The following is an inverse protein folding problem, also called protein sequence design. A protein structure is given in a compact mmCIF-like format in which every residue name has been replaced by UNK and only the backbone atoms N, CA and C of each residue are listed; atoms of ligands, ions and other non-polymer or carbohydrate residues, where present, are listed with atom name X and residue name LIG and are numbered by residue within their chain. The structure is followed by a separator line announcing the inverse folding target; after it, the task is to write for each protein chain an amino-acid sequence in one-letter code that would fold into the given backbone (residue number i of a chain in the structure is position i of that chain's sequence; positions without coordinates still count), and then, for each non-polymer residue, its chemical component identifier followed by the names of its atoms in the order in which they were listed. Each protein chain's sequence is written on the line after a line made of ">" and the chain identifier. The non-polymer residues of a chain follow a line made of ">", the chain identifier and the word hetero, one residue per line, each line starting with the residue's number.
data_IF_739188251248
#
_entry.id   IF_739188251248
#
_cell.length_a   1.000
_cell.length_b   1.000
_cell.length_c   1.000
_cell.angle_alpha   90.00
_cell.angle_beta   90.00
_cell.angle_gamma   90.00
#
_symmetry.space_group_name_H-M   'P 1'
#
loop_
_entity.id
_entity.type
_entity.pdbx_description
1 polymer ?
#
# COMPACT_ATOMS: atom_id res chain seq x y z
N UNK A 1 -3.08 -60.57 -28.36
CA UNK A 1 -3.20 -59.27 -28.62
C UNK A 1 -4.39 -58.88 -27.50
N UNK A 2 -4.30 -57.65 -26.75
CA UNK A 2 -5.61 -57.93 -25.55
C UNK A 2 -5.38 -56.23 -25.29
N UNK A 3 -6.98 -56.02 -24.75
CA UNK A 3 -7.00 -54.66 -24.08
C UNK A 3 -8.40 -54.05 -24.78
N UNK A 4 -9.64 -54.96 -24.04
CA UNK A 4 -9.84 -54.20 -22.63
C UNK A 4 -9.96 -52.79 -22.14
N UNK A 5 -10.73 -52.44 -21.95
CA UNK A 5 -12.34 -51.96 -21.23
C UNK A 5 -12.71 -51.53 -19.82
N UNK A 6 -14.08 -51.55 -20.26
CA UNK A 6 -15.02 -51.48 -18.81
C UNK A 6 -14.65 -50.16 -17.41
N UNK A 7 -15.90 -50.00 -16.85
CA UNK A 7 -17.21 -49.81 -16.92
C UNK A 7 -17.65 -48.73 -15.95
N UNK A 8 -18.75 -48.44 -14.99
CA UNK A 8 -20.08 -48.68 -14.36
C UNK A 8 -19.78 -47.29 -13.67
N UNK A 9 -20.83 -46.68 -13.24
CA UNK A 9 -21.33 -46.06 -12.08
C UNK A 9 -22.50 -47.08 -11.22
N UNK A 10 -22.85 -46.63 -9.81
CA UNK A 10 -24.20 -46.04 -9.70
C UNK A 10 -24.22 -45.24 -8.45
N UNK A 11 -25.07 -45.04 -7.82
CA UNK A 11 -25.76 -44.11 -7.32
C UNK A 11 -25.80 -43.86 -5.56
N UNK A 12 -26.52 -43.71 -4.61
CA UNK A 12 -26.61 -43.40 -3.52
C UNK A 12 -27.61 -44.17 -2.40
N UNK A 13 -27.49 -44.51 -1.65
CA UNK A 13 -28.83 -45.12 -0.31
C UNK A 13 -28.74 -44.47 0.40
N UNK A 14 -29.74 -44.43 1.38
CA UNK A 14 -29.90 -43.44 2.92
C UNK A 14 -30.00 -44.02 3.85
N UNK A 15 -29.77 -43.78 5.48
CA UNK A 15 -29.65 -44.66 6.40
C UNK A 15 -28.98 -43.83 7.44
N UNK A 16 -29.93 -43.30 9.03
CA UNK A 16 -28.95 -43.42 10.08
C UNK A 16 -30.60 -43.31 11.15
N UNK A 17 -30.86 -43.42 12.40
CA UNK A 17 -29.05 -43.49 13.10
C UNK A 17 -29.65 -44.83 14.30
N UNK A 18 -29.16 -45.56 14.98
CA UNK A 18 -29.16 -45.77 16.84
C UNK A 18 -28.18 -46.06 17.84
N UNK A 19 -27.83 -45.58 18.53
CA UNK A 19 -27.49 -45.79 19.99
C UNK A 19 -26.82 -46.80 20.62
N UNK A 20 -25.44 -46.67 20.82
CA UNK A 20 -25.52 -47.06 22.06
C UNK A 20 -24.04 -46.69 23.11
N UNK A 21 -23.76 -45.86 23.77
CA UNK A 21 -22.92 -45.41 25.34
C UNK A 21 -23.60 -46.88 26.57
N UNK A 22 -22.39 -47.43 27.33
CA UNK A 22 -21.67 -46.42 28.13
C UNK A 22 -19.91 -46.87 27.74
N UNK A 23 -18.89 -46.66 28.98
CA UNK A 23 -18.61 -45.61 29.59
C UNK A 23 -17.45 -44.86 30.20
N UNK A 24 -17.21 -44.34 30.71
CA UNK A 24 -15.92 -43.26 31.61
C UNK A 24 -14.68 -44.00 32.02
N UNK A 25 -13.38 -43.12 32.03
CA UNK A 25 -12.82 -43.42 32.71
C UNK A 25 -12.25 -41.96 32.35
N UNK A 26 -11.64 -40.92 33.27
CA UNK A 26 -10.68 -40.07 33.28
C UNK A 26 -9.03 -40.57 33.21
N UNK A 27 -8.07 -39.48 32.74
CA UNK A 27 -7.74 -38.55 34.29
C UNK A 27 -7.17 -37.05 33.35
N UNK A 28 -7.21 -36.76 34.38
CA UNK A 28 -6.95 -35.17 34.61
C UNK A 28 -5.19 -34.97 34.40
N UNK A 29 -5.10 -33.58 33.70
CA UNK A 29 -4.22 -32.95 34.65
C UNK A 29 -2.50 -32.98 33.72
N UNK A 30 -2.52 -32.24 32.99
CA UNK A 30 -1.35 -31.04 33.16
C UNK A 30 -1.27 -30.28 31.63
N UNK A 31 -1.70 -29.14 31.96
CA UNK A 31 -1.07 -28.04 31.11
C UNK A 31 0.06 -27.66 31.24
N UNK A 32 0.92 -27.33 30.63
CA UNK A 32 2.21 -27.34 30.27
C UNK A 32 2.39 -25.66 29.73
N UNK A 33 2.50 -24.63 30.43
CA UNK A 33 2.42 -23.09 30.27
C UNK A 33 3.58 -23.08 29.52
N UNK A 34 3.95 -22.60 28.24
CA UNK A 34 5.02 -22.38 27.50
C UNK A 34 4.64 -21.08 26.29
N UNK A 35 4.75 -19.78 27.01
CA UNK A 35 5.07 -18.55 26.68
C UNK A 35 4.98 -18.36 24.81
N UNK A 36 4.05 -18.18 24.49
CA UNK A 36 3.48 -17.63 23.43
C UNK A 36 2.27 -16.74 23.78
N UNK A 37 1.85 -16.04 24.55
CA UNK A 37 1.22 -14.81 24.67
C UNK A 37 2.29 -13.69 24.99
N UNK A 38 2.78 -13.32 24.28
CA UNK A 38 3.93 -11.69 24.66
C UNK A 38 3.82 -10.78 23.15
N UNK A 39 2.57 -10.63 22.30
CA UNK A 39 1.79 -9.95 21.66
C UNK A 39 0.26 -9.96 21.46
N UNK A 40 -0.37 -10.07 22.99
CA UNK A 40 -1.76 -9.47 23.01
C UNK A 40 -1.90 -8.24 22.35
N UNK A 41 -2.74 -8.02 21.49
CA UNK A 41 -3.09 -6.55 21.04
C UNK A 41 -4.33 -6.23 22.74
N UNK A 42 -3.57 -5.51 23.43
CA UNK A 42 -3.90 -4.75 23.61
C UNK A 42 -4.34 -3.44 23.16
N UNK A 43 -5.21 -3.84 22.01
CA UNK A 43 -5.76 -2.53 21.43
C UNK A 43 -6.89 -1.73 22.43
N UNK A 44 -6.54 -1.32 23.08
CA UNK A 44 -6.73 -0.36 24.12
C UNK A 44 -8.25 -0.29 24.17
N UNK A 45 -9.13 -0.22 25.40
CA UNK A 45 -10.61 -0.06 25.26
C UNK A 45 -10.79 1.63 25.43
N UNK A 46 -9.42 2.06 26.09
CA UNK A 46 -9.13 3.56 26.16
C UNK A 46 -9.54 4.14 25.34
N UNK A 47 -8.77 4.01 24.20
CA UNK A 47 -8.58 4.17 22.45
C UNK A 47 -10.09 4.27 21.92
N UNK A 48 -10.74 3.15 22.54
CA UNK A 48 -12.66 3.58 21.58
C UNK A 48 -13.10 4.38 22.19
N UNK A 49 -12.85 4.41 23.80
CA UNK A 49 -14.00 5.47 24.68
C UNK A 49 -13.38 7.03 24.88
N UNK A 50 -12.63 7.16 23.82
CA UNK A 50 -11.86 8.53 23.55
C UNK A 50 -12.12 8.79 22.32
N UNK A 51 -12.13 7.89 21.55
CA UNK A 51 -12.60 8.16 19.94
C UNK A 51 -13.96 8.44 20.21
N UNK A 52 -14.47 7.77 20.63
CA UNK A 52 -16.19 7.70 20.92
C UNK A 52 -16.93 9.64 20.78
N UNK A 53 -16.21 9.90 21.59
CA UNK A 53 -16.56 11.59 21.49
C UNK A 53 -16.39 12.67 20.50
N UNK A 54 -15.48 12.24 19.44
CA UNK A 54 -14.83 12.94 18.47
C UNK A 54 -16.43 13.46 17.34
N UNK A 55 -16.14 15.00 17.04
CA UNK A 55 -17.75 15.15 16.36
C UNK A 55 -17.39 14.92 14.61
N UNK A 56 -18.19 14.73 14.26
CA UNK A 56 -18.21 14.40 12.45
C UNK A 56 -17.40 15.89 12.20
N UNK A 57 -17.80 16.51 12.18
CA UNK A 57 -16.99 18.30 11.68
C UNK A 57 -16.08 17.48 11.85
N UNK A 58 -14.56 16.99 13.51
CA UNK A 58 -13.61 17.52 13.35
C UNK A 58 -12.97 15.79 12.57
N UNK A 59 -13.75 14.51 12.59
CA UNK A 59 -13.20 13.74 11.87
C UNK A 59 -13.34 14.27 10.37
N UNK A 60 -13.63 14.65 9.57
CA UNK A 60 -14.09 15.21 8.46
C UNK A 60 -12.90 16.38 7.92
N UNK A 61 -12.83 17.13 9.34
CA UNK A 61 -11.67 17.94 8.78
C UNK A 61 -10.24 17.57 9.40
N UNK A 62 -9.77 16.33 10.14
CA UNK A 62 -8.56 15.80 10.09
C UNK A 62 -8.52 14.96 8.75
N UNK A 63 -9.12 14.14 7.90
CA UNK A 63 -9.20 13.23 7.09
C UNK A 63 -9.08 14.43 5.94
N UNK A 64 -9.51 15.36 6.21
CA UNK A 64 -9.11 16.27 5.05
C UNK A 64 -7.76 17.20 5.18
N UNK A 65 -7.47 17.38 6.20
CA UNK A 65 -6.20 17.70 6.66
C UNK A 65 -4.67 16.94 5.91
N UNK A 66 -5.31 15.60 6.58
CA UNK A 66 -4.11 14.19 6.25
C UNK A 66 -3.78 13.71 4.79
N UNK A 67 -5.27 12.95 4.32
CA UNK A 67 -5.36 12.70 3.62
C UNK A 67 -4.87 13.85 1.84
N UNK A 68 -4.02 13.55 1.26
CA UNK A 68 -3.64 14.46 0.24
C UNK A 68 -4.23 14.74 -0.98
N UNK A 69 -4.34 15.64 -1.47
CA UNK A 69 -5.23 15.88 -3.33
C UNK A 69 -4.67 14.84 -4.16
N UNK A 70 -5.55 14.42 -4.75
CA UNK A 70 -5.20 13.74 -6.17
C UNK A 70 -5.88 14.44 -6.95
N UNK A 71 -4.85 14.51 -8.09
CA UNK A 71 -5.07 15.24 -9.29
C UNK A 71 -5.71 14.58 -10.34
N UNK A 72 -5.01 12.65 -10.38
CA UNK A 72 -5.47 11.97 -11.66
C UNK A 72 -3.83 12.84 -13.06
N UNK A 73 -2.77 13.15 -12.68
CA UNK A 73 -1.75 13.63 -13.26
C UNK A 73 -0.36 13.00 -12.71
N UNK A 74 0.16 12.40 -12.58
CA UNK A 74 1.82 12.13 -12.29
C UNK A 74 2.40 13.36 -12.17
N UNK A 75 2.30 14.42 -12.92
CA UNK A 75 3.08 15.80 -12.78
C UNK A 75 2.82 16.26 -11.62
N UNK A 76 1.66 16.11 -10.92
CA UNK A 76 1.66 16.81 -9.61
C UNK A 76 1.18 15.75 -8.35
N UNK A 77 0.80 14.71 -8.96
CA UNK A 77 0.74 13.70 -7.95
C UNK A 77 1.66 12.63 -7.44
N UNK A 78 2.31 12.75 -6.06
CA UNK A 78 3.03 12.03 -5.32
C UNK A 78 2.88 10.63 -4.98
N UNK A 79 2.40 9.85 -5.50
CA UNK A 79 1.78 8.66 -5.79
C UNK A 79 0.43 8.05 -6.83
N UNK A 80 0.27 7.05 -6.96
CA UNK A 80 -0.59 6.20 -7.29
C UNK A 80 -2.10 6.18 -6.98
N UNK A 81 -2.96 6.23 -7.80
CA UNK A 81 -4.44 5.98 -7.60
C UNK A 81 -4.72 4.36 -6.26
N UNK A 82 -3.65 4.11 -6.52
CA UNK A 82 -3.76 2.71 -5.87
C UNK A 82 -3.27 2.69 -4.07
N UNK A 83 -1.81 3.42 -4.55
CA UNK A 83 -1.26 3.93 -2.94
C UNK A 83 -1.71 5.14 -2.38
N UNK A 84 -2.98 6.33 -3.08
CA UNK A 84 -3.67 7.03 -2.52
C UNK A 84 -4.89 6.83 -1.97
N UNK A 85 -5.70 5.47 -2.85
CA UNK A 85 -7.25 4.79 -2.25
C UNK A 85 -6.69 3.97 -1.11
N UNK A 86 -5.10 3.11 -0.85
CA UNK A 86 -5.35 2.33 0.59
C UNK A 86 -4.96 3.18 1.65
N UNK A 87 -4.62 4.49 1.43
CA UNK A 87 -4.59 5.59 2.52
C UNK A 87 -6.08 6.26 2.71
N UNK A 88 -6.80 6.36 1.77
CA UNK A 88 -8.18 6.48 1.92
C UNK A 88 -9.28 5.75 2.56
N UNK A 89 -8.60 4.26 2.43
CA UNK A 89 -9.25 3.44 2.82
C UNK A 89 -8.45 2.68 4.48
N UNK A 90 -7.29 3.00 4.74
CA UNK A 90 -7.16 2.88 6.06
C UNK A 90 -7.87 4.47 6.68
N UNK A 91 -8.36 5.04 6.82
CA UNK A 91 -9.32 6.11 7.34
C UNK A 91 -10.67 5.16 6.95
N UNK A 92 -10.97 4.95 6.09
CA UNK A 92 -12.32 4.24 6.27
C UNK A 92 -12.44 2.75 7.33
N UNK A 93 -11.24 2.13 7.17
CA UNK A 93 -11.28 1.08 8.73
C UNK A 93 -11.32 1.83 9.40
N UNK A 94 -10.95 2.74 9.90
CA UNK A 94 -10.25 3.63 11.40
C UNK A 94 -11.75 4.83 11.75
N UNK A 95 -11.41 5.91 11.70
CA UNK A 95 -12.22 6.96 12.00
C UNK A 95 -13.33 7.17 10.91
N UNK A 96 -12.95 7.48 9.72
CA UNK A 96 -14.08 7.51 9.11
C UNK A 96 -15.00 5.95 8.75
N UNK A 97 -15.19 5.05 9.45
CA UNK A 97 -15.67 4.15 10.00
C UNK A 97 -17.43 4.68 10.25
N UNK A 98 -17.42 5.04 11.31
CA UNK A 98 -18.12 5.88 12.22
C UNK A 98 -19.08 7.34 11.21
N UNK A 99 -18.12 7.74 10.49
CA UNK A 99 -19.08 8.85 9.55
C UNK A 99 -19.98 7.96 8.30
N UNK A 100 -21.79 8.71 8.29
CA UNK A 100 -21.89 8.70 6.99
C UNK A 100 -21.71 8.49 6.13
N UNK A 101 -22.61 7.31 5.14
CA UNK A 101 -21.13 6.85 4.07
C UNK A 101 -21.46 8.07 2.68
N UNK A 102 -22.37 8.97 2.56
CA UNK A 102 -22.78 10.45 1.90
C UNK A 102 -21.93 11.20 2.21
N UNK A 103 -21.25 11.26 3.48
CA UNK A 103 -20.34 12.42 4.07
C UNK A 103 -18.96 12.09 3.73
N UNK A 104 -18.72 10.72 3.74
CA UNK A 104 -17.49 10.02 3.51
C UNK A 104 -17.23 10.37 2.13
N UNK A 105 -17.94 9.88 1.18
CA UNK A 105 -17.62 10.14 -0.31
C UNK A 105 -18.06 11.51 -0.69
N UNK A 106 -18.28 12.29 0.15
CA UNK A 106 -18.24 14.00 -0.55
C UNK A 106 -16.86 14.05 0.40
N UNK A 107 -16.31 14.02 1.66
CA UNK A 107 -14.83 14.30 1.91
C UNK A 107 -13.83 13.79 1.12
N UNK A 108 -14.19 12.64 0.20
CA UNK A 108 -13.15 12.02 -1.15
C UNK A 108 -13.20 12.54 -1.95
N UNK A 109 -14.79 12.95 -2.35
CA UNK A 109 -14.89 13.89 -3.75
C UNK A 109 -14.20 15.21 -3.56
N UNK A 110 -14.07 16.23 -2.25
CA UNK A 110 -13.20 17.12 -2.03
C UNK A 110 -11.96 16.91 -1.84
N UNK A 111 -11.06 15.94 -2.50
CA UNK A 111 -9.78 15.72 -2.15
C UNK A 111 -9.22 15.38 -3.69
N UNK A 112 -10.40 15.45 -4.54
CA UNK A 112 -10.28 15.42 -6.39
C UNK A 112 -10.24 16.70 -6.43
N UNK A 113 -9.12 16.81 -7.74
CA UNK A 113 -9.08 18.06 -8.60
C UNK A 113 -8.56 17.83 -9.84
N UNK A 114 -8.84 18.27 -10.33
CA UNK A 114 -8.08 18.50 -12.20
C UNK A 114 -9.24 17.32 -13.03
N UNK A 115 -8.20 16.05 -13.44
CA UNK A 115 -8.64 15.20 -14.41
C UNK A 115 -9.27 14.31 -13.57
N UNK A 116 -9.06 13.70 -12.03
CA UNK A 116 -9.49 13.26 -10.94
C UNK A 116 -10.69 13.76 -10.08
N UNK A 117 -10.97 15.11 -10.66
CA UNK A 117 -12.23 15.33 -10.11
C UNK A 117 -13.74 15.36 -11.56
N UNK A 118 -13.15 15.83 -12.54
CA UNK A 118 -14.06 15.66 -13.51
C UNK A 118 -14.37 14.15 -14.18
N UNK A 119 -13.68 13.19 -13.57
CA UNK A 119 -13.59 11.37 -13.66
C UNK A 119 -14.97 11.69 -12.93
N UNK A 120 -15.38 11.89 -11.84
CA UNK A 120 -16.59 11.21 -11.20
C UNK A 120 -17.36 12.69 -10.85
N UNK A 121 -17.51 13.17 -11.49
CA UNK A 121 -18.22 14.59 -11.78
C UNK A 121 -20.29 14.62 -11.34
N UNK A 122 -19.70 14.04 -12.79
CA UNK A 122 -21.32 13.21 -12.69
C UNK A 122 -22.14 12.03 -12.03
N UNK A 123 -21.35 11.56 -11.78
CA UNK A 123 -21.56 10.19 -11.10
C UNK A 123 -22.02 10.23 -9.66
N UNK A 124 -23.11 9.76 -9.41
CA UNK A 124 -24.07 9.31 -8.27
C UNK A 124 -23.10 8.13 -7.81
N UNK A 125 -22.47 7.89 -6.57
CA UNK A 125 -22.19 6.40 -6.26
C UNK A 125 -22.51 5.82 -5.38
N UNK A 126 -23.02 4.77 -5.29
CA UNK A 126 -24.18 3.70 -4.20
C UNK A 126 -23.42 4.00 -2.82
N UNK A 127 -22.17 4.00 -3.31
CA UNK A 127 -21.48 3.47 -1.46
C UNK A 127 -20.22 3.98 -1.66
N UNK A 128 -19.15 3.93 -0.56
CA UNK A 128 -17.64 4.61 -0.83
C UNK A 128 -16.75 3.64 -1.95
N UNK A 129 -17.19 2.30 -1.78
CA UNK A 129 -16.51 1.08 -2.39
C UNK A 129 -16.36 1.24 -4.24
N UNK A 130 -17.56 2.13 -4.62
CA UNK A 130 -18.15 2.25 -6.26
C UNK A 130 -17.11 3.28 -6.49
N UNK A 131 -17.18 4.44 -5.37
CA UNK A 131 -16.38 5.40 -5.81
C UNK A 131 -14.44 5.18 -5.83
N UNK A 132 -14.14 4.19 -4.73
CA UNK A 132 -12.96 3.75 -5.08
C UNK A 132 -12.71 2.90 -6.24
N UNK A 133 -13.83 1.77 -7.01
CA UNK A 133 -13.47 1.39 -7.82
C UNK A 133 -13.50 2.05 -8.83
N UNK A 134 -14.37 2.89 -9.36
CA UNK A 134 -14.86 4.14 -10.25
C UNK A 134 -12.93 4.85 -10.57
N UNK A 135 -12.26 5.35 -9.40
CA UNK A 135 -10.85 5.88 -9.60
C UNK A 135 -10.31 5.29 -10.02
N UNK A 136 -10.08 4.02 -9.24
CA UNK A 136 -9.10 2.75 -9.95
C UNK A 136 -9.10 2.63 -11.00
N UNK A 137 -10.49 2.34 -11.88
CA UNK A 137 -10.79 2.17 -13.12
C UNK A 137 -9.76 3.03 -13.91
N UNK A 138 -10.33 4.50 -13.66
CA UNK A 138 -9.97 5.95 -14.60
C UNK A 138 -8.61 6.14 -14.76
N UNK A 139 -7.86 5.54 -13.57
CA UNK A 139 -6.43 5.61 -13.44
C UNK A 139 -5.57 4.72 -12.55
N UNK A 140 -5.55 3.90 -14.04
CA UNK A 140 -4.70 2.27 -13.80
C UNK A 140 -3.25 2.45 -13.25
N UNK A 141 -3.25 1.62 -12.11
CA UNK A 141 -1.51 1.38 -11.49
C UNK A 141 -0.51 1.31 -13.23
N UNK A 142 -0.46 0.54 -14.02
CA UNK A 142 0.40 0.54 -14.71
C UNK A 142 0.50 1.36 -15.52
N UNK A 143 -0.48 2.15 -15.95
CA UNK A 143 -0.56 3.52 -16.80
C UNK A 143 0.82 5.22 -16.24
N UNK A 144 0.08 4.71 -14.79
CA UNK A 144 1.05 5.39 -13.56
C UNK A 144 2.53 5.09 -13.82
N UNK A 145 2.85 3.93 -13.43
CA UNK A 145 3.98 3.00 -13.54
C UNK A 145 5.04 3.41 -14.67
N UNK A 146 4.52 3.29 -16.16
CA UNK A 146 5.14 3.53 -17.18
C UNK A 146 5.22 5.28 -17.28
N UNK A 147 4.13 5.82 -16.96
CA UNK A 147 4.48 7.41 -16.68
C UNK A 147 5.79 7.79 -15.75
N UNK A 148 5.88 7.15 -14.75
CA UNK A 148 6.73 7.26 -13.32
C UNK A 148 7.85 6.56 -13.64
N UNK A 149 8.32 5.80 -14.29
CA UNK A 149 9.55 5.09 -15.01
C UNK A 149 10.28 5.92 -15.99
N UNK A 150 9.29 6.36 -17.24
CA UNK A 150 10.22 7.81 -17.98
C UNK A 150 10.33 8.97 -16.81
N UNK A 151 10.02 9.80 -16.01
CA UNK A 151 9.81 10.69 -15.49
C UNK A 151 11.52 10.32 -14.56
N UNK A 152 11.86 8.75 -13.99
CA UNK A 152 12.63 8.74 -13.39
C UNK A 152 13.70 8.40 -14.19
N UNK A 153 13.57 7.84 -15.25
CA UNK A 153 14.89 7.60 -16.33
C UNK A 153 14.84 9.17 -17.38
N UNK A 154 13.94 10.19 -17.20
CA UNK A 154 14.39 11.77 -17.70
C UNK A 154 15.14 12.51 -16.65
N UNK A 155 14.89 11.94 -15.11
CA UNK A 155 15.03 12.78 -13.63
C UNK A 155 14.15 13.85 -13.04
N UNK A 156 12.58 14.09 -14.37
CA UNK A 156 12.37 15.16 -14.24
C UNK A 156 11.09 14.65 -12.47
N UNK A 157 11.15 13.21 -12.26
CA UNK A 157 10.61 12.45 -10.83
C UNK A 157 11.04 13.17 -9.88
N UNK A 158 12.74 13.79 -9.70
CA UNK A 158 13.19 14.63 -8.68
C UNK A 158 13.97 15.94 -8.75
N UNK A 159 13.00 16.52 -9.52
CA UNK A 159 13.38 17.96 -10.31
C UNK A 159 12.42 18.76 -8.59
N UNK A 160 13.14 19.91 -8.34
CA UNK A 160 13.37 20.25 -7.00
C UNK A 160 13.37 19.35 -5.91
N UNK A 161 13.81 18.18 -5.45
CA UNK A 161 13.14 17.13 -4.50
C UNK A 161 14.66 17.79 -4.00
N UNK A 162 14.46 17.77 -2.18
CA UNK A 162 15.53 18.07 -1.50
C UNK A 162 16.59 16.89 -0.89
N UNK A 163 17.57 17.02 -0.37
CA UNK A 163 17.85 15.66 0.43
C UNK A 163 17.67 15.25 1.43
N UNK A 164 16.63 15.99 2.18
CA UNK A 164 15.28 15.03 3.05
C UNK A 164 14.21 14.58 2.79
N UNK A 165 14.06 15.36 1.17
CA UNK A 165 12.57 15.05 1.04
C UNK A 165 12.96 13.55 -0.20
N UNK A 166 14.16 13.18 -0.30
CA UNK A 166 14.46 12.29 -1.67
C UNK A 166 14.02 10.82 -0.77
N UNK A 167 14.34 9.93 0.06
CA UNK A 167 13.69 8.52 0.95
C UNK A 167 12.41 9.07 0.86
N UNK A 168 12.16 10.05 1.84
CA UNK A 168 10.46 10.07 1.57
C UNK A 168 10.10 10.23 -0.22
N UNK A 169 10.64 10.57 -1.15
CA UNK A 169 10.06 10.24 -2.42
C UNK A 169 10.32 8.76 -3.00
N UNK A 170 11.80 8.47 -2.46
CA UNK A 170 11.74 6.99 -3.45
C UNK A 170 11.00 5.99 -2.48
N UNK A 171 10.61 5.82 -1.66
CA UNK A 171 10.03 5.21 -0.73
C UNK A 171 8.54 5.24 -1.41
N UNK A 172 7.61 6.41 -1.57
CA UNK A 172 6.44 6.00 -2.11
C UNK A 172 6.95 5.88 -3.49
N UNK A 173 8.04 6.08 -4.47
CA UNK A 173 7.85 5.07 -5.70
C UNK A 173 8.10 3.67 -5.65
N UNK A 174 8.56 3.41 -4.67
CA UNK A 174 9.18 1.93 -4.14
C UNK A 174 7.67 0.49 -3.93
N UNK A 175 6.86 2.22 -3.14
CA UNK A 175 5.78 1.03 -3.34
C UNK A 175 4.57 1.43 -4.30
N UNK A 176 4.85 2.06 -5.21
CA UNK A 176 3.93 2.23 -6.37
C UNK A 176 4.63 1.20 -7.63
N UNK A 177 5.79 0.98 -7.32
CA UNK A 177 7.07 -0.14 -8.90
C UNK A 177 6.89 -1.16 -8.42
N UNK A 178 6.59 -1.78 -7.08
CA UNK A 178 6.84 -3.36 -6.60
C UNK A 178 6.35 -4.46 -7.74
N UNK A 179 5.91 -3.83 -8.66
CA UNK A 179 4.61 -4.85 -9.64
C UNK A 179 5.59 -5.79 -10.48
N UNK A 180 7.20 -5.49 -10.57
CA UNK A 180 8.34 -6.06 -11.14
C UNK A 180 9.78 -5.86 -10.69
N UNK A 181 10.88 -6.37 -11.01
CA UNK A 181 11.98 -6.45 -10.34
C UNK A 181 12.98 -5.28 -11.23
N UNK A 182 12.38 -5.15 -12.39
CA UNK A 182 12.86 -3.68 -13.42
C UNK A 182 12.45 -2.49 -12.91
N UNK A 183 11.27 -2.73 -12.50
CA UNK A 183 11.09 -0.98 -12.11
C UNK A 183 11.93 -0.79 -11.36
N UNK A 184 12.16 -1.46 -10.43
CA UNK A 184 13.09 -1.11 -9.44
C UNK A 184 14.63 -1.06 -9.99
N UNK A 185 15.34 -1.69 -10.54
CA UNK A 185 16.52 -1.77 -11.23
C UNK A 185 16.34 0.04 -11.78
N UNK A 186 15.66 0.23 -12.51
CA UNK A 186 15.54 1.66 -13.15
C UNK A 186 15.60 2.80 -11.72
N UNK A 187 14.72 2.74 -10.88
CA UNK A 187 14.93 3.20 -9.35
C UNK A 187 16.16 3.55 -9.01
N UNK A 188 16.74 1.90 -9.05
CA UNK A 188 18.29 1.80 -8.12
C UNK A 188 19.15 2.64 -9.20
N UNK A 189 19.46 2.53 -10.64
CA UNK A 189 20.43 3.48 -11.16
C UNK A 189 19.87 5.08 -11.02
N UNK A 190 18.79 5.18 -11.05
CA UNK A 190 18.28 6.64 -10.45
C UNK A 190 19.22 7.11 -9.21
N UNK A 191 18.84 6.30 -8.33
CA UNK A 191 19.21 6.63 -6.88
C UNK A 191 20.73 6.67 -6.86
N UNK A 192 21.64 5.72 -7.49
CA UNK A 192 23.10 5.93 -7.67
C UNK A 192 23.71 6.89 -8.39
N UNK A 193 23.02 7.52 -9.93
CA UNK A 193 23.19 8.40 -10.37
C UNK A 193 23.22 9.66 -9.66
N UNK A 194 22.33 9.82 -8.87
CA UNK A 194 22.03 11.36 -8.19
C UNK A 194 23.17 10.96 -6.52
N UNK A 195 22.95 9.85 -6.04
CA UNK A 195 24.17 9.71 -4.50
C UNK A 195 24.98 8.88 -4.58
N UNK A 196 26.46 9.01 -5.63
CA UNK A 196 27.09 7.89 -6.29
C UNK A 196 27.78 7.35 -4.97
N UNK A 197 28.19 8.77 -4.18
CA UNK A 197 29.07 8.30 -2.85
C UNK A 197 28.47 7.56 -1.62
N UNK A 198 27.71 7.49 -1.58
CA UNK A 198 26.72 7.17 -0.62
C UNK A 198 26.13 5.66 -1.11
N UNK A 199 25.61 5.48 -2.09
CA UNK A 199 25.26 4.30 -3.25
C UNK A 199 26.67 3.19 -2.96
N UNK A 200 28.05 3.80 -3.34
CA UNK A 200 29.04 2.99 -3.28
C UNK A 200 29.21 1.91 -1.97
N UNK A 201 28.87 2.87 -0.91
CA UNK A 201 28.80 2.75 0.59
C UNK A 201 28.02 1.71 0.87
N UNK A 202 26.93 1.48 -0.09
CA UNK A 202 25.74 0.43 0.48
C UNK A 202 26.10 -0.81 0.08
N UNK A 203 27.10 -0.89 -1.02
CA UNK A 203 27.16 -2.22 -1.40
C UNK A 203 26.26 -3.25 -2.21
N UNK A 204 25.17 -2.67 -3.24
CA UNK A 204 23.64 -3.69 -3.51
C UNK A 204 24.62 -4.53 -4.85
N UNK A 205 24.23 -5.67 -4.60
CA UNK A 205 24.64 -6.78 -6.14
C UNK A 205 23.96 -6.02 -7.30
N UNK A 206 25.15 -6.47 -8.50
CA UNK A 206 24.63 -5.40 -9.32
C UNK A 206 23.44 -6.24 -10.62
N UNK A 207 23.39 -7.53 -9.97
CA UNK A 207 22.69 -8.76 -11.11
C UNK A 207 21.65 -8.04 -11.06
N UNK A 208 20.75 -8.00 -10.32
CA UNK A 208 19.14 -8.38 -10.18
C UNK A 208 18.69 -7.15 -8.66
N UNK A 209 17.99 -6.40 -8.12
CA UNK A 209 17.84 -5.62 -6.80
C UNK A 209 16.37 -6.26 -6.70
N UNK A 210 15.98 -6.38 -5.95
CA UNK A 210 15.00 -7.00 -4.89
C UNK A 210 14.50 -5.89 -3.95
N UNK A 211 13.22 -5.89 -4.24
CA UNK A 211 12.13 -5.09 -3.07
C UNK A 211 12.75 -5.07 -1.65
N UNK A 212 13.23 -5.81 -1.17
CA UNK A 212 14.06 -5.75 -0.04
C UNK A 212 15.33 -5.47 0.23
N UNK A 213 16.13 -6.05 -0.72
CA UNK A 213 17.54 -5.18 -1.03
C UNK A 213 17.38 -3.67 -0.97
N UNK A 214 16.46 -2.72 -2.30
CA UNK A 214 16.28 -1.45 -2.22
C UNK A 214 15.60 -1.16 -1.54
N UNK A 215 15.19 -1.37 -0.34
CA UNK A 215 14.25 -0.85 1.12
C UNK A 215 15.33 -0.79 2.01
N UNK A 216 16.30 -1.79 2.08
CA UNK A 216 17.60 -1.97 3.25
C UNK A 216 18.44 -0.93 2.76
N UNK A 217 18.58 -0.42 0.97
CA UNK A 217 19.35 0.73 0.81
C UNK A 217 19.12 2.04 1.01
N UNK A 218 18.06 2.17 0.85
CA UNK A 218 16.96 3.61 1.20
C UNK A 218 17.01 3.97 2.84
N UNK A 219 16.76 2.30 3.45
CA UNK A 219 17.05 2.59 4.87
C UNK A 219 18.39 2.83 5.53
N UNK A 220 19.42 2.43 4.47
CA UNK A 220 20.74 2.90 5.25
C UNK A 220 21.05 3.90 4.75
N UNK A 221 20.76 4.72 3.25
CA UNK A 221 20.51 6.42 2.77
C UNK A 221 20.00 7.26 3.62
N UNK A 222 19.09 6.68 4.30
CA UNK A 222 18.47 7.80 5.30
C UNK A 222 19.07 8.36 6.30
N UNK A 223 19.76 7.28 6.77
CA UNK A 223 21.02 7.18 7.98
C UNK A 223 22.07 8.28 7.44
N UNK A 224 22.89 8.16 6.20
CA UNK A 224 23.66 9.06 5.57
C UNK A 224 23.50 10.10 5.21
N UNK A 225 22.18 10.04 5.18
CA UNK A 225 21.83 11.68 4.39
C UNK A 225 21.68 12.85 5.87
N UNK A 226 21.22 12.23 6.84
CA UNK A 226 20.98 12.69 8.67
C UNK A 226 22.10 13.29 8.61
N UNK A 227 23.45 12.95 8.43
CA UNK A 227 24.73 13.26 9.03
C UNK A 227 25.10 13.99 8.40
N UNK A 228 24.61 14.58 6.75
CA UNK A 228 24.74 15.86 5.81
C UNK A 228 24.08 16.50 5.27
N UNK A 229 23.80 17.35 5.86
CA UNK A 229 22.44 18.45 5.43
C UNK A 229 22.78 19.78 4.38
N UNK A 230 23.79 19.55 4.13
CA UNK A 230 23.92 20.39 3.12
C UNK A 230 24.82 20.72 2.07
N UNK A 231 23.63 19.88 1.44
CA UNK A 231 23.95 19.18 -0.12
C UNK A 231 22.49 19.10 -0.54
N UNK A 232 22.41 19.65 -1.46
CA UNK A 232 20.98 19.43 -2.68
C UNK A 232 21.43 17.93 -3.32
N UNK A 233 20.82 16.69 -3.57
CA UNK A 233 21.44 15.77 -4.54
C UNK A 233 21.20 16.24 -6.03
N UNK A 234 22.35 16.01 -6.29
CA UNK A 234 22.24 16.29 -8.07
C UNK A 234 20.86 15.75 -8.61
N UNK A 235 20.31 16.78 -9.06
CA UNK A 235 19.48 15.84 -10.11
C UNK A 235 19.88 15.21 -11.44
N UNK A 236 19.18 14.18 -11.75
CA UNK A 236 19.13 13.62 -12.60
C UNK A 236 18.94 13.85 -13.67
N UNK A 237 19.52 13.76 -14.83
CA UNK A 237 19.48 14.18 -16.06
C UNK A 237 19.69 15.97 -16.46
N UNK A 238 20.75 15.93 -15.85
CA UNK A 238 21.45 17.77 -15.78
C UNK A 238 22.47 17.75 -17.14
N UNK A 239 22.23 16.56 -18.08
CA UNK A 239 22.39 16.93 -19.64
C UNK A 239 21.83 17.43 -20.73
N UNK A 240 20.64 17.66 -20.06
CA UNK A 240 19.71 18.50 -21.35
C UNK A 240 19.73 20.05 -21.28
N UNK A 241 20.54 20.45 -22.28
CA UNK A 241 21.49 21.54 -22.35
C UNK A 241 22.37 22.14 -21.26
#
# INVERSE_FOLDING_TARGET
>A
LAHFGIMSKPKPDIKNPNTSKPKSKEPEDKMVNGEFEKFSLEYSAVLDEEMLQLEVSDVLSAFKSDVPVFYGDIAKDLRSSYSWIEWVMFWKRGLLARVAEPLAIMAVKERLRDAAKEAVKHQPFASFSALMIAIRTRFPLRIYQMQLLRRIMSGEAFVEVTRTDIIRRVNLYIDDLQDGNTNLAFLADAIQKMLPHEWEIIEIPADTITLEEIRAAVSRLERMLLVSKDKKPKPFGAMIN
#
